data_IF_534911076764
#
_entry.id   IF_534911076764
#
_cell.length_a   1.000
_cell.length_b   1.000
_cell.length_c   1.000
_cell.angle_alpha   90.00
_cell.angle_beta   90.00
_cell.angle_gamma   90.00
#
_symmetry.space_group_name_H-M   'P 1'
#
loop_
_entity.id
_entity.type
_entity.pdbx_description
1 polymer ?
#
# COMPACT_ATOMS: atom_id res chain seq x y z
N UNK A 1 19.67 5.18 2.60
CA UNK A 1 18.44 4.46 3.83
C UNK A 1 18.14 4.66 4.77
N UNK A 2 17.42 4.50 5.87
CA UNK A 2 16.56 5.22 6.29
C UNK A 2 15.64 4.12 7.84
N UNK A 3 15.96 4.35 8.86
CA UNK A 3 14.80 3.86 9.73
C UNK A 3 13.96 4.32 11.08
N UNK A 4 13.30 3.28 10.99
CA UNK A 4 12.65 4.11 12.82
C UNK A 4 13.28 4.03 13.58
N UNK A 5 13.12 4.83 14.92
CA UNK A 5 13.98 5.33 15.83
C UNK A 5 14.31 4.00 16.73
N UNK A 6 13.39 2.82 16.59
CA UNK A 6 13.10 1.46 17.20
C UNK A 6 13.89 0.38 16.28
N UNK A 7 14.06 0.56 14.92
CA UNK A 7 14.67 -0.20 13.84
C UNK A 7 13.30 -1.17 13.45
N UNK A 8 12.43 -0.73 14.03
CA UNK A 8 11.09 -1.70 13.49
C UNK A 8 10.68 -1.72 12.03
N UNK A 9 11.41 -1.02 11.09
CA UNK A 9 11.24 -0.51 9.90
C UNK A 9 12.54 0.48 9.08
N UNK A 10 12.68 -1.13 8.32
CA UNK A 10 14.07 0.42 7.79
C UNK A 10 13.27 0.10 6.12
N UNK A 11 14.11 1.07 5.23
CA UNK A 11 13.67 1.85 3.44
C UNK A 11 15.03 1.71 3.14
N UNK A 12 15.37 1.43 2.15
CA UNK A 12 16.47 1.31 1.73
C UNK A 12 16.27 1.79 -0.15
N UNK A 13 16.75 2.39 -1.28
CA UNK A 13 16.55 2.51 -2.74
C UNK A 13 16.94 1.20 -3.14
N UNK A 14 16.66 0.74 -4.10
CA UNK A 14 16.80 -0.01 -5.28
C UNK A 14 16.62 0.69 -6.64
N UNK A 15 17.09 -0.45 -7.64
CA UNK A 15 16.95 -0.25 -9.00
C UNK A 15 15.45 -0.97 -9.23
N UNK A 16 15.03 0.07 -10.33
CA UNK A 16 13.54 -0.67 -10.78
C UNK A 16 13.23 0.31 -11.88
N UNK A 17 13.16 0.10 -13.15
CA UNK A 17 13.27 0.91 -14.57
C UNK A 17 14.13 1.91 -14.57
N UNK A 18 14.47 2.65 -13.50
CA UNK A 18 15.91 3.75 -13.15
C UNK A 18 16.37 3.14 -12.10
N UNK A 19 17.59 4.15 -12.19
CA UNK A 19 18.22 3.56 -10.67
C UNK A 19 17.89 4.51 -9.81
N UNK A 20 17.57 3.79 -8.79
CA UNK A 20 16.95 4.16 -7.59
C UNK A 20 15.36 4.63 -7.75
N UNK A 21 14.58 4.10 -8.58
CA UNK A 21 13.72 3.95 -9.13
C UNK A 21 12.32 2.91 -8.05
N UNK A 22 12.71 2.60 -6.94
CA UNK A 22 12.04 1.86 -6.40
C UNK A 22 12.39 2.00 -4.59
N UNK A 23 11.81 1.69 -4.02
CA UNK A 23 12.27 1.50 -2.17
C UNK A 23 11.55 0.23 -1.76
N UNK A 24 13.10 -0.57 -1.44
CA UNK A 24 13.07 -1.76 -0.58
C UNK A 24 12.51 -1.53 0.89
N UNK A 25 11.03 -1.76 1.42
CA UNK A 25 11.12 -1.97 2.62
C UNK A 25 10.90 -2.91 3.57
N UNK A 26 11.63 -3.05 5.02
CA UNK A 26 11.87 -4.52 5.28
C UNK A 26 11.70 -4.40 6.80
N UNK A 27 10.50 -5.01 7.37
CA UNK A 27 10.15 -5.14 8.82
C UNK A 27 11.01 -5.91 9.60
N UNK A 28 11.61 -5.60 10.81
CA UNK A 28 12.59 -6.69 11.55
C UNK A 28 11.37 -5.90 13.01
N UNK A 29 9.94 -5.34 13.07
CA UNK A 29 9.26 -5.25 14.03
C UNK A 29 7.69 -4.76 13.60
N UNK A 30 6.57 -4.66 14.19
CA UNK A 30 5.74 -4.75 13.75
C UNK A 30 5.65 -2.99 13.56
N UNK A 31 5.54 -2.66 12.24
CA UNK A 31 5.65 -0.70 11.98
C UNK A 31 4.40 -0.74 11.02
N UNK A 32 4.48 0.97 10.31
CA UNK A 32 3.93 1.07 9.17
C UNK A 32 4.66 2.14 8.99
N UNK A 33 4.55 2.07 7.33
CA UNK A 33 5.04 3.13 6.33
C UNK A 33 3.40 3.77 5.62
N UNK A 34 3.53 5.30 5.21
CA UNK A 34 2.83 5.98 5.04
C UNK A 34 3.37 6.88 3.98
N UNK A 35 2.21 7.04 2.42
CA UNK A 35 3.06 8.07 2.17
C UNK A 35 2.14 9.04 2.01
N UNK A 36 2.73 10.32 2.62
CA UNK A 36 2.01 11.65 3.15
C UNK A 36 1.66 12.76 2.04
N UNK A 37 0.53 12.58 1.93
CA UNK A 37 0.14 14.09 1.08
C UNK A 37 0.47 15.26 1.89
N UNK A 38 0.97 16.07 1.01
CA UNK A 38 0.81 17.51 1.55
C UNK A 38 -0.11 18.10 1.44
N UNK A 39 -1.10 17.69 0.92
CA UNK A 39 -2.62 18.72 0.60
C UNK A 39 -3.24 17.49 0.57
N UNK A 40 -4.33 17.23 1.23
CA UNK A 40 -5.66 16.24 0.92
C UNK A 40 -6.32 15.96 -0.31
N UNK A 41 -5.85 14.88 -0.71
CA UNK A 41 -6.41 14.51 -2.08
C UNK A 41 -7.36 14.19 -2.12
N UNK A 42 -8.19 15.04 -3.20
CA UNK A 42 -9.69 14.80 -4.22
C UNK A 42 -9.61 13.66 -4.95
N UNK A 43 -9.70 12.17 -4.88
CA UNK A 43 -10.16 11.25 -5.67
C UNK A 43 -11.89 11.10 -5.43
N UNK A 44 -12.51 11.79 -5.29
CA UNK A 44 -14.14 11.50 -5.37
C UNK A 44 -14.23 11.10 -6.78
N UNK A 45 -14.07 12.04 -7.80
CA UNK A 45 -13.99 11.77 -9.01
C UNK A 45 -13.80 10.76 -9.80
N UNK A 46 -12.41 10.52 -9.52
CA UNK A 46 -11.92 8.60 -9.25
C UNK A 46 -13.03 7.63 -9.12
N UNK A 47 -13.14 7.77 -7.67
CA UNK A 47 -13.61 7.28 -6.65
C UNK A 47 -14.91 6.74 -7.69
N UNK A 48 -15.72 8.04 -8.33
CA UNK A 48 -17.10 7.45 -8.99
C UNK A 48 -16.59 6.88 -10.61
N UNK A 49 -15.66 6.72 -10.75
CA UNK A 49 -15.44 6.77 -12.31
C UNK A 49 -14.80 4.92 -12.10
N UNK A 50 -14.72 4.24 -11.01
CA UNK A 50 -14.44 3.25 -11.14
C UNK A 50 -12.96 2.76 -10.93
N UNK A 51 -12.06 3.85 -10.82
CA UNK A 51 -10.45 4.22 -10.66
C UNK A 51 -9.96 3.38 -9.67
N UNK A 52 -8.86 2.64 -9.98
CA UNK A 52 -8.18 2.07 -8.80
C UNK A 52 -6.90 2.90 -7.89
N UNK A 53 -6.88 2.71 -6.76
CA UNK A 53 -5.17 3.03 -5.96
C UNK A 53 -4.69 1.72 -6.37
N UNK A 54 -3.69 1.83 -7.62
CA UNK A 54 -2.39 0.94 -8.63
C UNK A 54 -1.46 0.72 -7.64
N UNK A 55 -0.76 -0.47 -6.98
CA UNK A 55 0.90 -0.02 -6.44
C UNK A 55 1.46 -1.54 -7.20
N UNK A 56 2.69 -0.93 -7.73
CA UNK A 56 3.41 -1.78 -8.24
C UNK A 56 4.60 -1.85 -7.17
N UNK A 57 4.59 -3.44 -6.75
CA UNK A 57 4.90 -4.03 -6.18
C UNK A 57 5.63 -5.09 -6.08
N UNK A 58 6.76 -5.39 -5.47
CA UNK A 58 7.26 -7.34 -5.71
C UNK A 58 7.70 -7.62 -3.61
N UNK A 59 6.72 -8.70 -3.52
CA UNK A 59 6.99 -9.25 -2.33
C UNK A 59 8.57 -10.14 -2.40
N UNK A 60 9.08 -9.65 -1.92
CA UNK A 60 10.34 -10.35 -1.22
C UNK A 60 10.65 -11.50 -0.26
N UNK A 61 9.51 -11.08 0.70
CA UNK A 61 9.31 -11.99 2.34
C UNK A 61 7.93 -12.08 2.51
N UNK A 62 7.22 -12.86 3.02
CA UNK A 62 6.07 -12.94 3.58
C UNK A 62 5.84 -13.80 4.19
N UNK A 63 6.23 -14.17 5.60
CA UNK A 63 5.98 -15.34 6.43
C UNK A 63 4.69 -15.65 6.48
N UNK A 64 4.14 -16.92 7.03
CA UNK A 64 2.94 -17.70 6.84
C UNK A 64 2.35 -16.71 8.15
N UNK A 65 2.60 -16.90 9.05
CA UNK A 65 1.90 -16.12 10.54
C UNK A 65 2.16 -14.31 9.82
N UNK A 66 2.69 -13.98 8.95
CA UNK A 66 2.67 -12.53 8.64
C UNK A 66 1.45 -11.63 8.56
N UNK A 67 1.09 -10.63 8.87
CA UNK A 67 -0.12 -9.81 8.69
C UNK A 67 0.51 -8.46 7.41
N UNK A 68 -0.40 -7.94 6.70
CA UNK A 68 -0.11 -7.09 6.08
C UNK A 68 -1.46 -5.96 5.90
N UNK A 69 -1.93 -5.04 6.40
CA UNK A 69 -2.68 -4.09 5.99
C UNK A 69 -2.82 -2.75 4.88
N UNK A 70 -3.12 -2.94 4.53
CA UNK A 70 -3.84 -1.58 3.63
C UNK A 70 -4.28 -0.48 4.61
N UNK A 71 -3.92 0.86 4.57
CA UNK A 71 -4.21 1.38 5.39
C UNK A 71 -4.29 2.68 4.55
N UNK A 72 -5.84 3.50 4.76
CA UNK A 72 -5.82 4.87 3.98
C UNK A 72 -6.20 6.05 5.30
N UNK A 73 -5.66 7.08 5.11
CA UNK A 73 -6.42 8.39 6.24
C UNK A 73 -7.37 9.39 5.43
N UNK A 74 -8.06 10.04 5.83
CA UNK A 74 -8.44 11.06 5.39
C UNK A 74 -9.35 11.87 6.99
N UNK A 75 -9.24 13.21 6.13
CA UNK A 75 -9.95 14.15 6.95
C UNK A 75 -8.96 14.49 8.55
N UNK A 76 -7.55 14.03 8.11
CA UNK A 76 -6.36 14.03 9.62
C UNK A 76 -6.56 12.89 10.61
N UNK A 77 -7.85 12.51 10.76
CA UNK A 77 -7.67 11.34 12.04
C UNK A 77 -8.44 10.24 11.34
N UNK A 78 -9.44 10.01 10.09
CA UNK A 78 -10.35 8.67 9.90
C UNK A 78 -9.14 7.88 9.49
N UNK A 79 -8.61 6.63 9.83
CA UNK A 79 -8.33 5.95 9.53
C UNK A 79 -8.99 4.25 8.92
N UNK A 80 -9.20 4.17 7.88
CA UNK A 80 -9.74 3.21 7.07
C UNK A 80 -8.53 1.80 6.98
N UNK A 81 -8.42 0.38 7.42
CA UNK A 81 -8.44 -0.34 7.14
C UNK A 81 -8.57 -1.85 6.40
N UNK A 82 -7.80 -2.30 5.40
CA UNK A 82 -7.77 -3.21 4.56
C UNK A 82 -7.41 -4.21 4.45
N UNK A 83 -7.64 -5.59 4.82
CA UNK A 83 -6.66 -6.68 5.32
C UNK A 83 -5.81 -7.35 3.42
N UNK A 84 -4.80 -7.06 3.59
CA UNK A 84 -3.80 -7.55 1.99
C UNK A 84 -3.05 -8.44 2.65
N UNK A 85 -2.93 -8.89 2.88
CA UNK A 85 -2.06 -10.49 3.11
C UNK A 85 -2.81 -11.36 2.18
N UNK A 86 -3.76 -12.14 2.03
CA UNK A 86 -4.12 -13.21 1.28
C UNK A 86 -3.65 -12.93 0.14
N UNK A 87 -4.47 -11.28 -0.71
CA UNK A 87 -3.45 -10.88 -2.21
C UNK A 87 -2.16 -10.99 -2.25
N UNK A 88 -0.98 -10.78 -1.36
CA UNK A 88 0.24 -10.64 -1.40
C UNK A 88 0.54 -12.47 -1.31
N UNK A 89 -0.21 -13.00 -0.48
CA UNK A 89 0.43 -14.12 -0.94
C UNK A 89 -0.11 -15.40 -1.39
N UNK A 90 -0.99 -14.59 -2.92
CA UNK A 90 -1.50 -15.30 -4.15
C UNK A 90 -0.79 -14.85 -5.51
N UNK A 91 1.02 -14.12 -4.85
CA UNK A 91 1.49 -12.96 -6.10
C UNK A 91 2.60 -14.25 -5.97
N UNK A 92 3.21 -14.44 -7.22
CA UNK A 92 4.74 -15.02 -7.67
C UNK A 92 5.85 -13.98 -6.45
N UNK A 93 6.40 -14.98 -5.70
CA UNK A 93 7.44 -14.29 -4.88
C UNK A 93 8.41 -14.14 -5.51
N UNK A 94 8.47 -12.49 -5.41
CA UNK A 94 10.40 -11.43 -6.30
C UNK A 94 9.40 -11.45 -7.56
N UNK A 95 8.54 -11.28 -8.02
CA UNK A 95 8.08 -10.89 -9.49
C UNK A 95 7.16 -9.61 -9.14
N UNK A 96 8.07 -8.67 -10.21
CA UNK A 96 7.19 -6.46 -10.03
C UNK A 96 5.76 -7.22 -10.36
N UNK A 97 4.49 -6.39 -9.87
CA UNK A 97 3.32 -6.84 -10.21
C UNK A 97 2.97 -5.73 -9.56
N UNK A 98 1.60 -5.23 -10.34
CA UNK A 98 0.86 -4.10 -10.36
C UNK A 98 -0.55 -5.03 -9.70
N UNK A 99 -0.73 -4.25 -7.93
CA UNK A 99 -2.38 -4.58 -7.62
C UNK A 99 -2.92 -3.43 -7.45
N UNK A 100 -4.15 -3.66 -7.85
CA UNK A 100 -5.04 -2.90 -8.29
C UNK A 100 -6.11 -2.89 -6.80
N UNK A 101 -6.32 -1.67 -6.14
CA UNK A 101 -7.27 -1.83 -5.08
C UNK A 101 -8.01 -0.80 -5.63
N UNK A 102 -9.97 -1.13 -5.93
CA UNK A 102 -10.50 -0.25 -6.09
C UNK A 102 -10.67 1.08 -5.03
N UNK A 103 -10.67 2.13 -5.49
CA UNK A 103 -10.75 3.43 -4.40
C UNK A 103 -12.33 3.35 -3.52
N UNK A 104 -13.24 2.50 -4.32
CA UNK A 104 -14.33 2.46 -3.69
C UNK A 104 -14.23 1.36 -2.65
N UNK A 105 -13.62 0.77 -2.76
CA UNK A 105 -13.42 -0.44 -1.09
C UNK A 105 -12.54 0.94 0.44
N UNK A 106 -11.84 1.64 -0.17
CA UNK A 106 -11.24 2.92 0.97
C UNK A 106 -13.10 3.22 1.19
N UNK A 107 -13.70 4.17 0.20
CA UNK A 107 -14.64 4.50 0.78
C UNK A 107 -15.86 3.50 1.63
N UNK A 108 -15.94 2.18 0.79
CA UNK A 108 -16.70 0.94 1.77
C UNK A 108 -16.58 1.18 2.87
N UNK A 109 -14.87 1.12 3.40
CA UNK A 109 -14.62 1.38 4.66
C UNK A 109 -14.69 2.22 5.47
N UNK A 110 -15.22 3.51 4.84
CA UNK A 110 -15.43 4.69 5.39
C UNK A 110 -14.64 5.76 4.91
N UNK A 111 -13.83 5.63 4.07
CA UNK A 111 -12.93 6.72 4.03
C UNK A 111 -13.63 7.68 3.41
N UNK A 112 -13.14 9.11 4.01
CA UNK A 112 -13.07 10.21 2.54
C UNK A 112 -12.46 10.56 1.26
N UNK A 113 -13.40 9.84 0.10
CA UNK A 113 -11.71 10.00 -0.95
C UNK A 113 -11.43 10.93 -1.36
N UNK A 114 -12.24 12.18 -1.60
CA UNK A 114 -12.47 13.77 -0.87
C UNK A 114 -11.46 14.48 -0.29
N UNK A 115 -10.73 13.68 0.28
CA UNK A 115 -9.76 14.64 1.47
C UNK A 115 -8.71 13.44 1.97
N UNK A 116 -8.13 12.51 1.44
CA UNK A 116 -7.28 11.58 1.29
C UNK A 116 -6.03 12.68 1.81
N UNK A 117 -5.49 12.53 3.20
CA UNK A 117 -4.17 13.15 3.62
C UNK A 117 -2.84 12.07 3.90
N UNK A 118 -3.37 10.45 3.74
CA UNK A 118 -2.79 9.41 3.82
C UNK A 118 -3.35 8.73 2.91
N UNK A 119 -2.85 8.73 1.23
CA UNK A 119 -3.86 7.80 0.25
C UNK A 119 -3.31 6.53 0.45
N UNK A 120 -2.11 5.84 0.67
CA UNK A 120 -1.91 4.66 1.23
C UNK A 120 -0.91 4.74 1.93
N UNK A 121 -1.14 3.94 2.84
CA UNK A 121 -0.09 3.12 4.25
C UNK A 121 0.07 1.51 4.19
N UNK A 122 0.98 1.12 4.40
CA UNK A 122 1.15 -0.87 4.72
C UNK A 122 1.94 -0.37 6.19
N UNK A 123 0.62 -1.17 7.21
CA UNK A 123 1.19 -2.18 8.56
C UNK A 123 1.46 -3.21 7.58
N UNK A 124 2.55 -3.66 8.69
CA UNK A 124 2.89 -5.07 8.53
C UNK A 124 3.81 -5.68 10.02
N UNK A 125 3.58 -6.74 9.89
CA UNK A 125 4.34 -7.59 11.41
C UNK A 125 6.04 -8.09 10.63
N UNK A 126 6.63 -7.98 12.06
CA UNK A 126 7.86 -8.47 11.53
C UNK A 126 8.21 -9.52 10.50
N UNK A 127 9.37 -9.54 9.82
CA UNK A 127 9.76 -10.76 8.66
C UNK A 127 9.11 -10.19 7.15
N UNK A 128 8.32 -9.10 7.20
CA UNK A 128 8.06 -8.66 6.10
C UNK A 128 9.05 -8.08 5.21
N UNK A 129 9.04 -8.29 3.87
CA UNK A 129 9.72 -7.28 2.82
C UNK A 129 8.85 -7.36 1.45
N UNK A 130 8.93 -6.13 1.41
CA UNK A 130 8.03 -5.49 0.05
C UNK A 130 9.05 -4.35 -0.82
N UNK A 131 8.85 -4.48 -1.64
CA UNK A 131 9.93 -3.48 -2.50
C UNK A 131 8.47 -2.58 -3.36
N UNK A 132 8.35 -1.17 -3.16
CA UNK A 132 7.50 -0.53 -3.49
C UNK A 132 8.28 0.53 -4.82
N UNK A 133 7.65 0.67 -6.21
CA UNK A 133 7.91 1.42 -7.15
C UNK A 133 6.83 2.26 -7.29
N UNK A 134 5.51 2.18 -6.99
CA UNK A 134 4.69 3.15 -7.55
C UNK A 134 3.55 3.22 -7.03
N UNK A 135 2.56 4.30 -6.77
CA UNK A 135 1.56 4.37 -6.40
C UNK A 135 0.65 5.60 -7.01
N UNK A 136 -0.39 4.92 -7.31
CA UNK A 136 -1.06 5.85 -8.20
C UNK A 136 -2.46 5.66 -8.46
N UNK A 137 -3.74 6.35 -8.70
CA UNK A 137 -4.81 6.21 -9.39
C UNK A 137 -4.66 6.36 -10.74
N UNK A 138 -5.06 4.89 -11.18
CA UNK A 138 -5.12 4.11 -12.26
C UNK A 138 -6.19 3.04 -12.48
N UNK A 139 -6.33 2.34 -14.02
CA UNK A 139 -7.06 1.18 -14.00
C UNK A 139 -6.41 -0.05 -14.31
N UNK A 140 -5.12 0.07 -14.83
CA UNK A 140 -4.03 -0.79 -15.73
C UNK A 140 -3.66 -1.72 -14.36
N UNK A 141 -3.80 -2.70 -14.17
CA UNK A 141 -3.78 -3.68 -12.99
C UNK A 141 -3.30 -5.68 -13.57
N UNK A 142 -2.46 -5.84 -12.84
CA UNK A 142 -2.81 -7.66 -13.08
C UNK A 142 -2.92 -7.83 -11.84
N UNK A 143 -3.17 -8.29 -10.53
CA UNK A 143 -4.09 -8.24 -9.41
C UNK A 143 -4.77 -7.31 -9.10
N UNK A 144 -6.33 -8.21 -9.03
CA UNK A 144 -7.04 -7.05 -8.33
C UNK A 144 -7.68 -7.65 -7.16
N UNK A 145 -7.52 -6.49 -5.99
CA UNK A 145 -7.91 -6.80 -4.29
C UNK A 145 -9.36 -7.07 -4.37
N UNK A 146 -9.64 -7.92 -4.03
CA UNK A 146 -11.89 -8.25 -3.55
C UNK A 146 -12.00 -7.24 -2.79
N UNK A 147 -12.90 -6.10 -2.92
CA UNK A 147 -13.04 -4.90 -1.83
C UNK A 147 -13.78 -6.00 -1.00
N UNK A 148 -13.40 -6.37 0.73
CA UNK A 148 -14.26 -6.99 1.78
C UNK A 148 -15.78 -6.58 1.58
N UNK A 149 -16.11 -7.58 1.48
CA UNK A 149 -17.56 -7.85 1.53
C UNK A 149 -17.87 -7.08 3.05
N UNK A 150 -18.89 -6.10 3.16
CA UNK A 150 -19.58 -5.73 4.50
C UNK A 150 -20.41 -7.45 4.97
#
# INVERSE_FOLDING_TARGET
QASTADGALSLSSIDHEKQEGARLLVWQGAARMALLSQQPLDLDRETNGDVLLVVTLRVDALPADASVDLQARSGGTQVVTLPLTATLSALDQGAWTRIGIPLKCLRTAGADTAALDVPFALQASAGVQIALADVRAATDHDQLLACPTQ
#
